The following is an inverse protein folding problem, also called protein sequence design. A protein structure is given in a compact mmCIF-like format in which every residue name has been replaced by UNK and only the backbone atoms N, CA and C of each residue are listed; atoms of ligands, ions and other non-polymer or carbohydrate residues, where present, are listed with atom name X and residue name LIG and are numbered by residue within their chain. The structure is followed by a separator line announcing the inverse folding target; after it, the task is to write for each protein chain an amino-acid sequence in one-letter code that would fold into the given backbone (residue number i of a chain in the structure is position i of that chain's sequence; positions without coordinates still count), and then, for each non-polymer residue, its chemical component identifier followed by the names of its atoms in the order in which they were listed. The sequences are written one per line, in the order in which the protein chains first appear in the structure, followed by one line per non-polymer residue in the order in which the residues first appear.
data_IF_479184492631
#
_entry.id   IF_479184492631
#
_cell.length_a   1.000
_cell.length_b   1.000
_cell.length_c   1.000
_cell.angle_alpha   90.00
_cell.angle_beta   90.00
_cell.angle_gamma   90.00
#
_symmetry.space_group_name_H-M   'P 1'
#
loop_
_entity.id
_entity.type
_entity.pdbx_description
1 polymer ?
#
# COMPACT_ATOMS: atom_id res chain seq x y z
N UNK A 1 6.58 0.58 -15.96
CA UNK A 1 5.50 1.57 -14.99
C UNK A 1 3.68 1.12 -15.19
N UNK A 2 3.21 0.77 -14.50
CA UNK A 2 1.72 0.65 -14.96
C UNK A 2 1.24 1.75 -15.64
N UNK A 3 0.11 1.68 -16.90
CA UNK A 3 -0.03 2.31 -17.35
C UNK A 3 -1.49 3.02 -16.40
N UNK A 4 -1.63 2.15 -15.41
CA UNK A 4 -2.53 2.48 -14.26
C UNK A 4 -2.10 4.15 -13.43
N UNK A 5 -1.02 3.43 -13.27
CA UNK A 5 0.10 4.71 -12.35
C UNK A 5 0.22 5.94 -13.47
N UNK A 6 0.26 6.00 -14.80
CA UNK A 6 0.30 7.19 -15.76
C UNK A 6 -1.06 7.78 -15.62
N UNK A 7 -2.11 7.17 -15.20
CA UNK A 7 -3.19 8.02 -15.73
C UNK A 7 -3.67 8.39 -14.57
N UNK A 8 -3.08 7.48 -13.12
CA UNK A 8 -3.61 8.21 -12.19
C UNK A 8 -2.80 9.64 -11.91
N UNK A 9 -1.29 9.67 -12.60
CA UNK A 9 -0.19 11.15 -12.40
C UNK A 9 -1.22 11.81 -13.13
N UNK A 10 -2.02 11.98 -14.75
CA UNK A 10 -3.10 12.85 -15.63
C UNK A 10 -3.80 13.39 -14.36
N UNK A 11 -4.63 12.63 -14.00
CA UNK A 11 -5.94 12.98 -12.97
C UNK A 11 -5.19 13.75 -12.03
N UNK A 12 -3.64 13.67 -10.89
CA UNK A 12 -3.38 14.93 -10.23
C UNK A 12 -2.52 15.75 -10.86
N UNK A 13 -1.80 15.81 -11.99
CA UNK A 13 -1.05 17.23 -12.78
C UNK A 13 -1.81 17.66 -13.55
N UNK A 14 -2.98 17.12 -14.21
CA UNK A 14 -4.22 17.70 -15.03
C UNK A 14 -3.09 17.70 -16.82
N UNK A 15 -2.43 17.22 -17.03
CA UNK A 15 -1.52 16.63 -17.90
C UNK A 15 -1.92 15.49 -18.92
N UNK A 16 -1.80 15.35 -20.03
CA UNK A 16 -1.91 14.14 -21.13
C UNK A 16 -1.36 12.96 -20.73
N UNK A 17 -1.57 12.04 -21.27
CA UNK A 17 -1.37 10.69 -20.72
C UNK A 17 0.32 10.50 -21.65
N UNK A 18 0.29 10.87 -22.85
CA UNK A 18 1.51 11.27 -24.30
C UNK A 18 2.34 12.37 -23.26
N UNK A 19 1.89 13.06 -22.67
CA UNK A 19 3.01 14.04 -22.15
C UNK A 19 4.08 13.14 -20.76
N UNK A 20 2.89 12.59 -20.09
CA UNK A 20 4.08 11.84 -19.00
C UNK A 20 4.38 10.92 -19.28
N UNK A 21 4.30 9.69 -20.42
CA UNK A 21 4.41 9.15 -21.19
C UNK A 21 6.00 9.61 -21.87
N UNK A 22 5.88 10.27 -22.36
CA UNK A 22 7.25 11.62 -23.11
C UNK A 22 8.19 11.30 -22.02
N UNK A 23 7.67 12.15 -20.64
CA UNK A 23 8.66 12.30 -19.61
C UNK A 23 9.30 11.32 -19.34
N UNK A 24 8.66 10.36 -18.79
CA UNK A 24 8.96 9.02 -18.52
C UNK A 24 10.28 8.11 -19.16
N UNK A 25 9.85 7.86 -21.15
CA UNK A 25 11.07 7.80 -21.71
C UNK A 25 11.71 8.65 -21.78
N UNK A 26 12.21 9.75 -21.35
CA UNK A 26 13.18 10.15 -21.42
C UNK A 26 13.87 9.74 -20.26
N UNK A 27 13.54 9.57 -19.10
CA UNK A 27 14.22 8.80 -17.73
C UNK A 27 14.56 7.67 -17.69
N UNK A 28 14.02 6.49 -19.15
CA UNK A 28 14.48 5.32 -19.55
C UNK A 28 13.22 4.70 -18.66
N UNK A 29 12.33 5.15 -18.53
CA UNK A 29 10.97 4.66 -17.59
C UNK A 29 10.33 3.79 -18.78
N UNK A 30 10.13 2.59 -18.71
CA UNK A 30 9.11 1.85 -19.77
C UNK A 30 7.50 2.31 -18.86
N UNK A 31 6.79 2.56 -20.12
CA UNK A 31 5.07 2.41 -19.34
C UNK A 31 4.82 1.03 -20.03
N UNK A 32 4.32 0.03 -19.12
CA UNK A 32 3.38 -0.92 -19.66
C UNK A 32 2.08 -1.41 -18.82
N UNK A 33 1.65 -2.18 -19.46
CA UNK A 33 -0.08 -2.37 -18.73
C UNK A 33 0.40 -3.73 -17.46
N UNK A 34 1.53 -3.71 -16.97
CA UNK A 34 1.75 -4.10 -15.95
C UNK A 34 0.92 -3.40 -14.91
N UNK A 35 0.16 -4.57 -13.65
CA UNK A 35 -0.49 -3.93 -12.52
C UNK A 35 -0.05 -4.68 -11.72
N UNK A 36 0.53 -4.28 -11.01
CA UNK A 36 1.08 -4.50 -9.26
C UNK A 36 -0.16 -4.78 -8.68
N UNK A 37 0.04 -6.42 -8.82
CA UNK A 37 -1.34 -7.41 -7.61
C UNK A 37 -0.57 -8.06 -7.45
N UNK A 38 -0.59 -8.79 -5.64
CA UNK A 38 -0.55 -9.66 -5.00
C UNK A 38 -0.80 -10.89 -5.88
N UNK A 39 -0.18 -12.03 -6.10
CA UNK A 39 -0.77 -13.21 -6.30
C UNK A 39 -1.59 -13.89 -5.70
N UNK A 40 -2.25 -14.54 -5.68
CA UNK A 40 -3.27 -15.33 -5.00
C UNK A 40 -2.70 -15.60 -3.44
N UNK A 41 -1.40 -16.79 -3.96
CA UNK A 41 -0.46 -17.18 -2.73
C UNK A 41 0.36 -16.16 -1.76
N UNK A 42 0.89 -15.32 -2.14
CA UNK A 42 1.29 -14.13 -1.57
C UNK A 42 0.09 -13.43 -0.68
N UNK A 43 -1.05 -13.33 -1.16
CA UNK A 43 -2.41 -12.90 -0.23
C UNK A 43 -2.49 -13.99 0.80
N UNK A 44 -2.45 -15.38 0.55
CA UNK A 44 -2.98 -16.17 1.24
C UNK A 44 -1.76 -16.40 2.18
N UNK A 45 0.02 -15.79 2.08
CA UNK A 45 1.08 -15.97 2.92
C UNK A 45 0.46 -15.00 4.39
N UNK A 46 0.25 -13.69 3.28
CA UNK A 46 -0.12 -12.42 4.17
C UNK A 46 -0.77 -12.44 5.31
N UNK A 47 -2.09 -12.97 4.69
CA UNK A 47 -3.63 -13.72 5.85
C UNK A 47 -3.23 -14.36 6.78
N UNK A 48 -2.21 -15.48 6.80
CA UNK A 48 -1.64 -16.90 7.59
C UNK A 48 -0.91 -16.16 8.49
N UNK A 49 -0.02 -15.25 7.97
CA UNK A 49 0.95 -14.16 9.05
C UNK A 49 0.12 -12.86 10.06
N UNK A 50 -0.98 -12.25 9.32
CA UNK A 50 -1.55 -11.72 10.17
C UNK A 50 -2.65 -12.70 11.40
N UNK A 51 -3.00 -13.73 10.72
CA UNK A 51 -3.40 -14.40 11.77
C UNK A 51 -2.68 -14.92 12.59
N UNK A 52 -1.17 -15.07 12.81
CA UNK A 52 -0.39 -15.76 12.96
C UNK A 52 0.16 -14.37 14.22
N UNK A 53 -0.40 -13.45 14.15
CA UNK A 53 -0.27 -12.49 15.52
C UNK A 53 0.81 -11.12 14.77
N UNK A 54 1.50 -11.34 13.67
CA UNK A 54 2.71 -10.83 13.13
C UNK A 54 2.07 -9.04 13.09
N UNK A 55 0.61 -8.51 13.22
CA UNK A 55 0.50 -7.56 13.44
C UNK A 55 0.70 -7.22 14.34
N UNK A 56 0.62 -7.56 15.96
CA UNK A 56 0.82 -7.24 17.03
C UNK A 56 1.98 -6.91 16.91
N UNK A 57 2.97 -8.07 16.91
CA UNK A 57 4.48 -7.61 16.18
C UNK A 57 4.90 -6.60 15.78
N UNK A 58 4.72 -6.07 14.46
CA UNK A 58 4.89 -5.31 14.30
C UNK A 58 4.56 -3.79 14.56
N UNK A 59 3.18 -3.96 15.56
CA UNK A 59 3.17 -2.83 16.04
C UNK A 59 3.89 -2.93 17.24
N UNK A 60 4.67 -3.72 17.70
CA UNK A 60 4.88 -3.53 19.14
C UNK A 60 6.23 -2.79 18.66
N UNK A 61 7.30 -3.63 17.71
CA UNK A 61 8.16 -2.91 16.86
C UNK A 61 8.45 -1.22 16.20
N UNK A 62 7.29 -0.75 16.12
CA UNK A 62 7.56 0.42 15.24
C UNK A 62 7.38 1.50 16.45
N UNK A 63 7.90 2.84 16.33
CA UNK A 63 8.27 3.81 17.42
C UNK A 63 7.77 4.90 17.03
N UNK A 64 6.63 5.85 17.47
CA UNK A 64 6.05 6.79 17.03
C UNK A 64 6.93 8.06 18.08
N UNK A 65 7.60 9.06 17.29
CA UNK A 65 8.25 10.20 18.24
C UNK A 65 6.91 11.11 19.47
N UNK A 66 7.14 11.55 20.54
CA UNK A 66 6.37 11.98 21.28
C UNK A 66 5.78 10.81 22.28
N UNK A 67 5.24 11.74 23.56
CA UNK A 67 4.32 11.77 24.50
C UNK A 67 3.14 10.40 24.26
N UNK A 68 2.41 10.77 23.10
CA UNK A 68 1.79 9.96 22.37
C UNK A 68 1.99 8.48 21.91
N UNK A 69 3.45 7.99 21.67
CA UNK A 69 3.80 6.66 21.09
C UNK A 69 2.92 5.72 21.46
N UNK A 70 2.70 5.36 22.89
CA UNK A 70 1.74 4.32 23.20
C UNK A 70 0.08 4.22 22.97
N UNK A 71 -0.51 5.41 22.73
CA UNK A 71 -1.58 5.74 21.95
C UNK A 71 -1.44 5.33 20.71
N UNK A 72 -1.05 5.92 20.07
CA UNK A 72 -0.83 5.51 17.94
C UNK A 72 -0.13 3.95 17.83
N UNK A 73 0.62 3.44 18.53
CA UNK A 73 0.53 1.76 18.84
C UNK A 73 -0.62 1.41 19.31
N UNK A 74 -1.51 1.94 20.07
CA UNK A 74 -2.86 1.16 20.47
C UNK A 74 -3.65 1.39 19.06
N UNK A 75 -3.74 2.19 18.84
CA UNK A 75 -4.64 2.46 17.80
C UNK A 75 -4.46 1.49 16.46
N UNK A 76 -3.21 1.16 16.26
CA UNK A 76 -2.69 0.38 15.11
C UNK A 76 -3.25 -1.09 15.56
N UNK A 77 -2.86 -1.35 16.67
CA UNK A 77 -3.62 -2.90 17.12
C UNK A 77 -4.72 -2.90 17.01
N UNK A 78 -5.89 -1.81 17.13
CA UNK A 78 -7.15 -2.46 16.66
C UNK A 78 -7.52 -1.30 15.64
N UNK A 79 -6.91 -1.57 14.48
CA UNK A 79 -7.00 -1.16 13.12
C UNK A 79 -7.75 -2.90 12.58
N UNK A 80 -7.59 -3.84 13.04
CA UNK A 80 -7.82 -4.59 12.81
C UNK A 80 -9.81 -4.82 12.82
N UNK A 81 -10.28 -4.53 14.12
CA UNK A 81 -11.10 -4.67 14.70
C UNK A 81 -12.09 -3.48 13.88
N UNK A 82 -11.61 -2.93 13.21
CA UNK A 82 -12.25 -1.36 12.73
C UNK A 82 -12.96 -1.61 11.58
N UNK A 83 -14.68 -1.70 10.92
CA UNK A 83 -14.85 -2.68 9.89
C UNK A 83 -14.63 -1.45 8.73
N UNK A 84 -13.96 -0.53 8.55
CA UNK A 84 -13.38 0.42 7.83
C UNK A 84 -12.56 -0.33 7.11
N UNK A 85 -11.74 -0.85 7.96
CA UNK A 85 -10.05 -2.01 7.48
C UNK A 85 -9.91 -2.70 7.33
N UNK A 86 -11.73 -3.68 7.55
CA UNK A 86 -11.48 -5.44 7.37
C UNK A 86 -10.96 -5.82 6.75
N UNK A 87 -11.01 -5.78 5.70
CA UNK A 87 -11.05 -6.16 3.95
C UNK A 87 -9.16 -6.45 3.94
N UNK A 88 -8.38 -5.78 4.71
CA UNK A 88 -6.84 -5.72 4.70
C UNK A 88 -6.50 -6.34 5.52
N UNK A 89 -7.44 -7.13 6.58
CA UNK A 89 -6.75 -8.02 7.74
C UNK A 89 -7.48 -9.36 7.63
N UNK A 90 -8.31 -9.88 6.97
CA UNK A 90 -9.38 -11.09 6.87
C UNK A 90 -9.80 -11.39 5.12
N UNK A 91 -9.50 -12.46 4.65
CA UNK A 91 -9.77 -12.80 3.62
C UNK A 91 -11.69 -13.30 3.60
#
# INVERSE_FOLDING_TARGET
MSRKTVEYNVEINSESVESITQKLKALDIRVDDYEPSFTQNELDVYFDSIQNGWWNVFCDDIHFYGAEDGLHRQVLRETPQDPRHKSAFRK
#
